data_IF_490540266266
#
_entry.id   IF_490540266266
#
_cell.length_a   1.000
_cell.length_b   1.000
_cell.length_c   1.000
_cell.angle_alpha   90.00
_cell.angle_beta   90.00
_cell.angle_gamma   90.00
#
_symmetry.space_group_name_H-M   'P 1'
#
loop_
_entity.id
_entity.type
_entity.pdbx_description
1 polymer ?
#
# COMPACT_ATOMS: atom_id res chain seq x y z
N UNK A 1 18.30 13.57 1.54
CA UNK A 1 17.46 11.87 2.15
C UNK A 1 17.02 11.48 0.36
N UNK A 2 16.49 10.50 -0.08
CA UNK A 2 15.83 9.80 -1.24
C UNK A 2 14.56 10.38 -0.77
N UNK A 3 13.65 10.41 -1.96
CA UNK A 3 11.97 10.83 -2.09
C UNK A 3 11.77 9.45 -3.15
N UNK A 4 10.62 9.25 -1.89
CA UNK A 4 9.75 7.52 -2.20
C UNK A 4 8.53 8.09 -2.49
N UNK A 5 7.48 7.69 -3.10
CA UNK A 5 6.30 7.85 -3.75
C UNK A 5 5.52 6.70 -3.24
N UNK A 6 4.40 6.35 -2.95
CA UNK A 6 3.74 5.50 -2.25
C UNK A 6 2.41 5.23 -3.17
N UNK A 7 2.14 4.67 -4.12
CA UNK A 7 1.06 4.02 -4.62
C UNK A 7 0.12 3.15 -4.43
N UNK A 8 -1.03 3.55 -4.04
CA UNK A 8 -1.84 3.01 -3.38
C UNK A 8 -2.95 2.05 -4.33
N UNK A 9 -3.28 0.66 -4.02
CA UNK A 9 -4.58 -0.01 -4.57
C UNK A 9 -5.25 -0.95 -4.05
N UNK A 10 -6.33 -0.44 -3.85
CA UNK A 10 -7.49 -0.33 -2.62
C UNK A 10 -7.53 -1.86 -3.34
N UNK A 11 -7.24 -2.73 -4.27
CA UNK A 11 -8.28 -4.25 -4.86
C UNK A 11 -9.27 -4.09 -5.44
N UNK A 12 -9.69 -2.42 -5.86
CA UNK A 12 -11.05 -3.04 -6.69
C UNK A 12 -10.75 -2.38 -8.25
N UNK A 13 -9.87 -2.34 -8.42
CA UNK A 13 -9.81 -2.54 -9.94
C UNK A 13 -9.19 -0.52 -10.03
N UNK A 14 -10.39 -0.04 -9.69
CA UNK A 14 -10.67 1.71 -10.35
C UNK A 14 -9.90 2.89 -9.01
N UNK A 15 -9.59 1.68 -7.40
CA UNK A 15 -9.22 2.54 -6.85
C UNK A 15 -7.73 3.19 -6.21
N UNK A 16 -6.96 2.80 -7.53
CA UNK A 16 -5.36 3.42 -7.61
C UNK A 16 -5.70 4.58 -7.46
N UNK A 17 -4.48 5.13 -6.38
CA UNK A 17 -4.22 6.23 -6.31
C UNK A 17 -2.52 6.52 -6.77
N UNK A 18 -2.42 7.50 -7.63
CA UNK A 18 -0.87 7.74 -7.45
C UNK A 18 -0.39 8.96 -6.48
N UNK A 19 0.83 8.60 -5.74
CA UNK A 19 0.99 9.61 -5.03
C UNK A 19 2.15 10.93 -6.01
N UNK A 20 1.87 12.08 -5.79
CA UNK A 20 2.65 12.97 -6.56
C UNK A 20 3.48 13.60 -5.61
N UNK A 21 3.20 13.78 -4.12
CA UNK A 21 4.26 14.15 -3.46
C UNK A 21 5.13 13.79 -2.71
N UNK A 22 4.93 12.65 -2.09
CA UNK A 22 6.27 11.75 -1.92
C UNK A 22 6.99 12.00 -0.53
N UNK A 23 7.59 11.19 -0.19
CA UNK A 23 8.24 11.58 1.33
C UNK A 23 9.80 11.32 1.24
N UNK A 24 10.31 11.96 2.09
CA UNK A 24 11.80 11.87 2.43
C UNK A 24 12.20 10.84 3.17
N UNK A 25 12.75 9.84 2.74
CA UNK A 25 13.10 8.67 3.81
C UNK A 25 14.66 8.35 3.35
N UNK A 26 15.24 7.55 4.81
CA UNK A 26 16.85 7.22 4.84
C UNK A 26 16.79 5.82 3.44
N UNK A 27 16.10 4.86 3.37
CA UNK A 27 16.48 3.84 2.36
C UNK A 27 14.70 3.07 2.19
N UNK A 28 15.24 2.27 1.06
CA UNK A 28 13.92 1.59 0.91
C UNK A 28 13.08 0.82 2.57
N UNK A 29 14.03 0.45 3.18
CA UNK A 29 13.63 -0.43 4.49
C UNK A 29 12.59 0.28 4.69
N UNK A 30 12.87 1.53 5.39
CA UNK A 30 12.15 3.05 5.58
C UNK A 30 10.98 2.68 5.10
N UNK A 31 10.65 2.92 3.63
CA UNK A 31 9.71 3.13 3.43
C UNK A 31 8.64 2.15 2.99
N UNK A 32 9.73 0.83 2.96
CA UNK A 32 8.70 -0.32 3.43
C UNK A 32 7.43 -0.32 4.71
N UNK A 33 8.66 0.32 5.87
CA UNK A 33 7.99 0.52 7.28
C UNK A 33 6.43 1.46 6.93
N UNK A 34 6.65 2.66 6.44
CA UNK A 34 5.44 3.69 5.93
C UNK A 34 4.73 2.62 5.43
N UNK A 35 5.21 2.32 4.35
CA UNK A 35 3.77 1.66 3.05
C UNK A 35 2.86 0.64 4.35
N UNK A 36 3.90 0.09 5.14
CA UNK A 36 3.19 -1.51 6.13
C UNK A 36 1.99 -0.02 7.26
N UNK A 37 2.61 0.70 7.70
CA UNK A 37 1.74 1.59 8.50
C UNK A 37 0.46 2.19 8.06
N UNK A 38 0.83 2.36 6.87
CA UNK A 38 -0.42 2.93 5.84
C UNK A 38 -1.50 2.13 5.28
N UNK A 39 -0.60 1.07 5.08
CA UNK A 39 -1.91 0.19 4.29
C UNK A 39 -2.74 -0.69 5.41
N UNK A 40 -2.01 -0.72 6.52
CA UNK A 40 -2.08 -1.01 7.77
C UNK A 40 -3.62 -0.25 8.79
N UNK A 41 -3.54 0.89 8.36
CA UNK A 41 -4.67 1.93 8.88
C UNK A 41 -5.68 2.07 7.71
N UNK A 42 -5.57 2.19 6.42
CA UNK A 42 -6.26 1.82 5.75
C UNK A 42 -7.34 0.43 5.33
N UNK A 43 -6.70 -0.24 6.10
CA UNK A 43 -6.86 -1.60 6.04
C UNK A 43 -7.82 -1.54 6.54
N UNK A 44 -7.75 -1.09 8.08
CA UNK A 44 -9.26 -0.63 8.70
C UNK A 44 -10.67 -0.08 8.50
N UNK A 45 -10.51 0.75 7.59
CA UNK A 45 -11.61 1.37 7.18
C UNK A 45 -12.34 -0.04 5.76
N UNK A 46 -11.40 -0.39 5.20
CA UNK A 46 -11.54 -0.81 3.79
C UNK A 46 -12.09 -1.97 3.91
N UNK A 47 -11.65 -2.89 4.91
CA UNK A 47 -11.78 -4.63 4.94
C UNK A 47 -13.30 -4.59 5.79
N UNK A 48 -13.45 -3.49 6.21
CA UNK A 48 -15.36 -3.85 6.87
C UNK A 48 -16.49 -4.37 5.91
N UNK A 49 -17.14 -5.25 6.36
CA UNK A 49 -18.06 -5.45 5.55
C UNK A 49 -17.32 -6.59 3.89
N UNK A 50 -16.10 -6.73 4.14
CA UNK A 50 -15.69 -7.12 2.55
C UNK A 50 -15.52 -8.32 3.06
N UNK A 51 -15.68 -9.72 1.79
CA UNK A 51 -15.79 -11.01 2.15
C UNK A 51 -13.68 -11.10 1.83
N UNK A 52 -13.26 -10.92 0.75
CA UNK A 52 -12.10 -10.93 0.25
C UNK A 52 -11.46 -9.92 -0.64
N UNK A 53 -10.10 -9.45 -0.22
CA UNK A 53 -10.06 -8.02 -0.92
C UNK A 53 -8.16 -8.06 -1.07
N UNK A 54 -7.40 -8.06 -1.87
CA UNK A 54 -5.95 -7.59 -1.69
C UNK A 54 -5.62 -6.21 -2.07
N UNK A 55 -5.02 -5.48 -1.39
CA UNK A 55 -4.68 -4.32 -1.19
C UNK A 55 -3.29 -4.15 -1.44
N UNK A 56 -2.26 -3.55 -1.86
CA UNK A 56 -1.07 -3.16 -2.15
C UNK A 56 -0.68 -1.37 -2.09
N UNK A 57 0.51 -1.61 -1.56
CA UNK A 57 1.12 0.07 -2.03
C UNK A 57 2.75 -0.22 -2.51
N UNK A 58 2.38 0.36 -3.62
CA UNK A 58 3.61 0.26 -4.53
C UNK A 58 4.49 1.37 -4.01
N UNK A 59 6.09 0.91 -3.39
CA UNK A 59 6.89 2.12 -3.29
C UNK A 59 7.51 2.29 -4.44
N UNK A 60 7.94 3.62 -5.23
CA UNK A 60 8.80 4.10 -6.37
C UNK A 60 9.30 5.19 -5.75
N UNK A 61 10.54 5.06 -6.74
CA UNK A 61 12.11 6.22 -6.19
C UNK A 61 11.65 7.01 -7.53
N UNK A 62 12.51 7.86 -6.96
CA UNK A 62 12.55 9.42 -7.68
C UNK A 62 12.94 8.93 -9.41
N UNK A 63 13.18 8.03 -9.94
CA UNK A 63 13.25 7.86 -11.08
C UNK A 63 12.35 7.31 -11.57
N UNK A 64 11.22 6.68 -11.04
CA UNK A 64 9.77 6.18 -11.19
C UNK A 64 9.92 4.54 -11.57
N UNK A 65 11.23 4.15 -10.36
CA UNK A 65 10.99 2.93 -10.67
C UNK A 65 10.67 2.36 -9.33
N UNK A 66 9.96 1.05 -9.59
CA UNK A 66 9.33 0.49 -8.30
C UNK A 66 10.30 -0.21 -7.56
N UNK A 67 10.42 0.14 -6.17
CA UNK A 67 11.70 -0.69 -5.28
C UNK A 67 10.83 -1.31 -4.94
N UNK A 68 9.69 -1.66 -4.29
CA UNK A 68 9.33 -2.31 -3.37
C UNK A 68 7.71 -2.63 -3.60
N UNK A 69 7.23 -3.51 -2.97
CA UNK A 69 5.55 -3.87 -3.51
C UNK A 69 5.21 -4.34 -1.64
N UNK A 70 4.35 -4.13 -0.71
CA UNK A 70 3.72 -3.88 0.14
C UNK A 70 2.67 -4.20 -0.16
N UNK A 71 2.04 -5.27 0.36
CA UNK A 71 0.66 -5.91 0.02
C UNK A 71 -0.21 -6.66 1.59
N UNK A 72 -1.61 -6.89 1.20
CA UNK A 72 -2.50 -6.92 2.44
C UNK A 72 -3.08 -7.88 1.68
N UNK A 73 -3.00 -8.87 1.91
CA UNK A 73 -4.47 -10.09 1.75
C UNK A 73 -5.56 -10.33 2.86
N UNK A 74 -6.77 -10.10 2.63
CA UNK A 74 -7.62 -10.58 3.51
C UNK A 74 -8.82 -11.41 2.97
N UNK A 75 -9.15 -12.08 3.86
CA UNK A 75 -10.32 -13.59 3.32
C UNK A 75 -11.12 -13.71 4.87
N UNK A 76 -12.64 -13.33 4.79
CA UNK A 76 -13.55 -13.86 5.69
C UNK A 76 -14.50 -14.73 4.78
N UNK A 77 -14.89 -15.99 5.66
CA UNK A 77 -15.19 -16.98 5.40
C UNK A 77 -16.09 -17.48 6.37
N UNK A 78 -17.23 -17.71 6.11
CA UNK A 78 -18.34 -18.23 7.23
C UNK A 78 -18.27 -19.83 7.52
N UNK A 79 -17.87 -20.36 8.44
CA UNK A 79 -17.94 -22.06 8.54
C UNK A 79 -18.95 -22.10 9.24
N UNK A 80 -20.02 -23.85 9.04
CA UNK A 80 -20.95 -24.35 9.49
C UNK A 80 -22.32 -23.77 8.88
#
# INVERSE_FOLDING_TARGET
MPVFYFDYDNGEGSGAARDEIGADLTDVASAIVEATQTLTELAADTLIGTAERLMAIMVRDELGATRARVSLAYRAETTG
#
